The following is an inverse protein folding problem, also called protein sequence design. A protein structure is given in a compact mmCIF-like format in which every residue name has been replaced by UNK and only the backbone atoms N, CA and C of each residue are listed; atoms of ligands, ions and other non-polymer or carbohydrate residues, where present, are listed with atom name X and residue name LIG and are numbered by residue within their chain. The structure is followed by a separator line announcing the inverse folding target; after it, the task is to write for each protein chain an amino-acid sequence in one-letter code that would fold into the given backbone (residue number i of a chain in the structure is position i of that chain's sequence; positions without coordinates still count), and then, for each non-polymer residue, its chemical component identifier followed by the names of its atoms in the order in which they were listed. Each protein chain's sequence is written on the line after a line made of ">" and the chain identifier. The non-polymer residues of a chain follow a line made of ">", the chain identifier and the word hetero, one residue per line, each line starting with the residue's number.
data_IF_466307102257
#
_entry.id   IF_466307102257
#
_cell.length_a   1.000
_cell.length_b   1.000
_cell.length_c   1.000
_cell.angle_alpha   90.00
_cell.angle_beta   90.00
_cell.angle_gamma   90.00
#
_symmetry.space_group_name_H-M   'P 1'
#
loop_
_entity.id
_entity.type
_entity.pdbx_description
1 polymer ?
#
# COMPACT_ATOMS: atom_id res chain seq x y z
N UNK A 1 -17.43 -16.14 7.45
CA UNK A 1 -16.28 -16.30 7.87
C UNK A 1 -15.44 -15.21 8.06
N UNK A 2 -14.54 -14.76 9.06
CA UNK A 2 -13.79 -13.71 8.89
C UNK A 2 -12.21 -14.33 8.55
N UNK A 3 -11.57 -13.82 7.71
CA UNK A 3 -10.54 -15.18 7.13
C UNK A 3 -9.02 -14.25 8.13
N UNK A 4 -9.05 -14.29 9.73
CA UNK A 4 -7.52 -13.77 10.53
C UNK A 4 -6.47 -14.89 9.69
N UNK A 5 -5.56 -13.88 9.72
CA UNK A 5 -4.38 -14.66 9.73
C UNK A 5 -3.56 -14.68 11.06
N UNK A 6 -2.66 -15.31 11.63
CA UNK A 6 -2.08 -15.52 12.70
C UNK A 6 -0.99 -14.32 12.99
N UNK A 7 -0.85 -13.39 12.35
CA UNK A 7 -0.33 -11.90 12.48
C UNK A 7 -1.68 -11.26 13.45
N UNK A 8 -2.63 -11.22 12.92
CA UNK A 8 -3.53 -10.31 13.79
C UNK A 8 -3.73 -9.29 12.75
N UNK A 9 -3.68 -9.34 11.40
CA UNK A 9 -3.58 -8.29 10.59
C UNK A 9 -5.27 -8.56 10.00
N UNK A 10 -5.92 -7.35 10.54
CA UNK A 10 -7.26 -7.76 9.53
C UNK A 10 -6.93 -7.13 8.68
N UNK A 11 -7.03 -7.60 7.33
CA UNK A 11 -7.46 -7.39 6.47
C UNK A 11 -8.46 -6.47 6.15
N UNK A 12 -9.85 -6.98 6.52
CA UNK A 12 -10.68 -6.23 6.67
C UNK A 12 -10.87 -4.60 7.42
N UNK A 13 -10.24 -4.94 8.28
CA UNK A 13 -9.55 -3.01 8.96
C UNK A 13 -8.91 -2.48 7.82
N UNK A 14 -8.12 -2.46 6.58
CA UNK A 14 -7.86 -2.05 5.68
C UNK A 14 -8.50 -1.40 5.06
N UNK A 15 -10.36 -1.54 4.84
CA UNK A 15 -11.19 -0.75 4.58
C UNK A 15 -11.38 0.01 5.72
N UNK A 16 -10.61 1.45 5.01
CA UNK A 16 -10.85 2.79 5.71
C UNK A 16 -12.01 3.16 5.36
N UNK A 17 -12.36 3.95 6.27
CA UNK A 17 -13.98 3.77 6.92
C UNK A 17 -14.93 5.17 5.80
N UNK A 18 -14.17 4.77 4.76
CA UNK A 18 -15.77 5.23 3.69
C UNK A 18 -15.33 4.38 2.59
N UNK A 19 -16.45 4.18 1.56
CA UNK A 19 -16.36 2.88 0.89
C UNK A 19 -15.74 3.34 -0.71
N UNK A 20 -14.60 4.40 -0.45
CA UNK A 20 -13.48 4.10 -1.44
C UNK A 20 -12.57 3.14 -1.97
N UNK A 21 -12.59 2.72 -2.74
CA UNK A 21 -11.53 1.81 -3.04
C UNK A 21 -10.18 2.50 -2.73
N UNK A 22 -9.13 2.29 -2.03
CA UNK A 22 -7.58 2.22 -1.74
C UNK A 22 -6.75 2.95 -3.25
N UNK A 23 -7.33 2.10 -4.40
CA UNK A 23 -7.05 2.65 -5.45
C UNK A 23 -7.46 4.14 -6.01
N UNK A 24 -9.03 4.37 -5.75
CA UNK A 24 -9.24 5.41 -6.06
C UNK A 24 -9.19 6.73 -5.69
N UNK A 25 -8.58 6.71 -3.99
CA UNK A 25 -7.82 7.72 -2.94
C UNK A 25 -6.90 7.79 -3.48
N UNK A 26 -5.45 6.66 -3.79
CA UNK A 26 -4.34 7.41 -4.46
C UNK A 26 -4.52 7.99 -5.54
N UNK A 27 -5.56 7.33 -6.34
CA UNK A 27 -5.37 8.27 -7.59
C UNK A 27 -5.90 9.65 -7.34
N UNK A 28 -6.65 10.08 -6.63
CA UNK A 28 -7.37 11.34 -5.92
C UNK A 28 -6.02 11.92 -5.36
N UNK A 29 -4.95 11.90 -4.42
CA UNK A 29 -4.33 11.93 -4.05
C UNK A 29 -3.17 12.81 -4.93
N UNK A 30 -2.92 11.54 -5.87
CA UNK A 30 -1.82 12.00 -6.76
C UNK A 30 -2.48 13.50 -7.24
N UNK A 31 -3.39 13.66 -8.36
CA UNK A 31 -4.11 14.24 -8.83
C UNK A 31 -4.45 15.33 -7.90
N UNK A 32 -4.39 15.75 -6.67
CA UNK A 32 -4.03 16.74 -6.02
C UNK A 32 -2.33 17.27 -5.66
N UNK A 33 -1.24 15.89 -5.72
CA UNK A 33 -0.24 16.35 -5.64
C UNK A 33 0.34 16.96 -6.55
N UNK A 34 0.11 16.53 -7.78
CA UNK A 34 0.07 17.60 -9.11
C UNK A 34 -0.04 18.76 -9.89
N UNK A 35 -1.31 18.80 -9.25
CA UNK A 35 -2.27 20.16 -9.67
C UNK A 35 -1.63 21.65 -9.23
N UNK A 36 -1.44 22.38 -10.36
CA UNK A 36 -1.03 23.61 -10.43
C UNK A 36 -1.44 24.51 -9.31
N UNK A 37 -2.67 24.05 -9.85
CA UNK A 37 -3.73 25.06 -8.80
C UNK A 37 -3.77 25.00 -7.64
N UNK A 38 -3.27 23.49 -6.92
CA UNK A 38 -3.77 23.17 -5.64
C UNK A 38 -3.08 24.02 -4.65
N UNK A 39 -3.68 24.66 -3.04
CA UNK A 39 -2.11 24.62 -1.96
C UNK A 39 -1.26 24.20 -2.50
N UNK A 40 -0.15 24.42 -1.36
CA UNK A 40 0.94 23.77 -1.43
C UNK A 40 1.08 22.80 -0.03
N UNK A 41 -0.11 23.09 0.84
CA UNK A 41 -0.55 22.44 2.13
C UNK A 41 -1.00 21.20 1.41
N UNK A 42 -1.86 21.29 1.00
CA UNK A 42 -2.62 20.11 0.15
C UNK A 42 -2.04 19.39 -0.12
N UNK A 43 -1.38 19.56 -1.36
CA UNK A 43 0.24 18.52 -2.09
C UNK A 43 0.64 17.84 -1.48
N UNK A 44 1.26 18.83 0.01
CA UNK A 44 2.56 17.91 1.00
C UNK A 44 1.50 17.41 2.05
N UNK A 45 0.30 17.40 2.02
CA UNK A 45 -0.76 16.43 2.46
C UNK A 45 -1.06 14.91 1.81
N UNK A 46 -1.08 15.88 0.53
CA UNK A 46 -1.59 14.05 -0.46
C UNK A 46 -0.28 13.43 -0.55
N UNK A 47 1.10 13.88 -0.49
CA UNK A 47 1.96 13.40 -1.40
C UNK A 47 2.49 12.78 0.49
N UNK A 48 1.63 12.95 1.81
CA UNK A 48 2.38 12.16 2.87
C UNK A 48 1.09 10.46 3.07
N UNK A 49 0.01 10.84 2.18
CA UNK A 49 -1.09 9.88 2.48
C UNK A 49 -0.72 9.06 1.50
N UNK A 50 0.30 9.49 0.22
CA UNK A 50 0.79 8.19 -0.89
C UNK A 50 1.92 7.45 -0.39
N UNK A 51 2.86 8.55 0.35
CA UNK A 51 3.95 7.58 1.12
C UNK A 51 3.16 6.77 1.80
N UNK A 52 2.61 7.05 2.98
CA UNK A 52 1.58 5.67 3.99
C UNK A 52 1.32 5.01 3.71
N UNK A 53 0.32 4.93 2.41
CA UNK A 53 -0.23 4.03 1.42
C UNK A 53 1.10 2.90 1.16
N UNK A 54 1.92 3.54 0.01
CA UNK A 54 3.08 2.80 -0.42
C UNK A 54 3.47 2.46 0.37
N UNK A 55 3.92 2.84 1.74
CA UNK A 55 4.79 2.03 2.67
C UNK A 55 3.42 0.73 3.58
N UNK A 56 2.67 0.79 3.32
CA UNK A 56 1.83 -0.12 4.23
C UNK A 56 1.43 -1.12 2.84
N UNK A 57 1.69 -0.81 1.97
CA UNK A 57 1.53 -2.16 0.78
C UNK A 57 3.11 -2.65 0.72
N UNK A 58 4.26 -1.86 1.36
CA UNK A 58 5.75 -2.78 1.17
C UNK A 58 5.41 -3.36 2.02
N UNK A 59 4.96 -3.12 3.35
CA UNK A 59 5.13 -3.50 4.65
C UNK A 59 4.30 -5.19 4.58
N UNK A 60 3.19 -4.82 4.06
CA UNK A 60 2.26 -6.41 3.48
C UNK A 60 3.22 -7.18 2.24
N UNK A 61 3.99 -6.68 1.06
CA UNK A 61 4.74 -7.25 0.70
C UNK A 61 5.56 -8.18 1.08
N UNK A 62 6.09 -7.37 1.97
CA UNK A 62 7.48 -8.35 2.88
C UNK A 62 7.14 -8.96 3.98
N UNK A 63 6.22 -8.94 4.45
CA UNK A 63 5.45 -9.84 5.22
C UNK A 63 4.76 -10.84 4.42
N UNK A 64 4.04 -11.20 3.23
CA UNK A 64 3.67 -12.23 2.30
C UNK A 64 4.74 -13.51 1.93
N UNK A 65 5.98 -11.99 1.38
CA UNK A 65 7.10 -13.22 1.25
C UNK A 65 8.15 -13.80 2.34
N UNK A 66 7.82 -12.98 3.43
CA UNK A 66 8.05 -13.57 4.68
C UNK A 66 7.45 -14.97 5.05
N UNK A 67 6.23 -15.11 4.51
CA UNK A 67 5.53 -16.12 4.75
C UNK A 67 5.61 -17.46 3.60
N UNK A 68 5.78 -16.69 2.80
CA UNK A 68 6.34 -18.18 1.43
C UNK A 68 7.56 -18.39 1.52
N UNK A 69 8.57 -17.82 2.03
CA UNK A 69 10.23 -17.83 2.69
C UNK A 69 10.35 -18.84 3.41
N UNK A 70 9.45 -18.95 4.51
CA UNK A 70 9.09 -19.59 5.66
C UNK A 70 9.36 -20.98 5.84
N UNK A 71 10.25 -21.47 6.57
CA UNK A 71 9.78 -23.31 6.35
C UNK A 71 9.39 -23.65 7.14
N UNK A 72 8.73 -23.41 7.86
CA UNK A 72 6.95 -23.24 9.01
C UNK A 72 6.21 -23.52 8.57
N UNK A 73 6.07 -22.59 7.56
CA UNK A 73 4.80 -22.22 6.93
C UNK A 73 4.25 -23.32 6.10
N UNK A 74 3.27 -23.40 6.26
CA UNK A 74 2.30 -25.05 5.24
C UNK A 74 2.50 -24.45 3.99
N UNK A 75 2.38 -25.48 2.72
CA UNK A 75 2.18 -24.52 1.13
C UNK A 75 0.93 -24.30 0.99
N UNK A 76 -0.33 -24.31 1.67
CA UNK A 76 -1.49 -23.64 1.53
C UNK A 76 -1.16 -22.34 1.76
N UNK A 77 -0.93 -21.75 2.98
CA UNK A 77 -0.21 -20.53 3.25
C UNK A 77 1.19 -20.00 2.31
N UNK A 78 1.61 -20.53 2.22
CA UNK A 78 2.45 -20.16 1.07
C UNK A 78 2.12 -20.06 -0.37
N UNK A 79 0.90 -21.12 -0.65
CA UNK A 79 -0.22 -20.91 -2.42
C UNK A 79 -0.68 -19.47 -1.46
N UNK A 80 -1.95 -19.24 -0.67
CA UNK A 80 -2.07 -17.89 -0.53
C UNK A 80 -1.56 -16.90 0.00
N UNK A 81 -0.37 -16.95 0.28
CA UNK A 81 0.73 -15.94 0.54
C UNK A 81 1.08 -15.34 -1.29
N UNK A 82 1.46 -15.98 -2.04
CA UNK A 82 1.82 -15.87 -3.26
C UNK A 82 0.57 -15.15 -4.13
N UNK A 83 -0.28 -16.10 -4.12
CA UNK A 83 -2.03 -15.32 -4.72
C UNK A 83 -1.93 -13.95 -4.14
N UNK A 84 -1.74 -13.66 -3.05
CA UNK A 84 -2.31 -12.45 -2.44
C UNK A 84 -1.35 -11.21 -2.78
N UNK A 85 -0.12 -11.72 -3.05
CA UNK A 85 1.16 -10.94 -3.66
C UNK A 85 1.07 -10.16 -4.58
N UNK A 86 0.19 -11.08 -5.82
CA UNK A 86 -0.03 -10.93 -7.19
C UNK A 86 -1.10 -9.77 -6.38
N UNK A 87 -2.02 -10.13 -6.38
CA UNK A 87 -2.90 -8.99 -6.08
C UNK A 87 -2.72 -7.89 -5.47
N UNK A 88 -1.73 -7.53 -4.48
CA UNK A 88 -1.51 -6.19 -4.48
C UNK A 88 -1.36 -4.97 -5.41
N UNK A 89 -2.05 -3.45 -5.38
CA UNK A 89 -1.36 -2.90 -5.90
C UNK A 89 -0.18 -2.24 -6.17
N UNK A 90 0.29 -2.25 -7.20
CA UNK A 90 1.64 -1.89 -7.59
C UNK A 90 1.50 -0.19 -7.78
N UNK A 91 1.53 0.16 -6.20
CA UNK A 91 1.15 1.54 -6.47
C UNK A 91 2.99 2.24 -7.06
N UNK A 92 3.22 3.04 -7.61
CA UNK A 92 4.45 4.13 -8.40
C UNK A 92 5.05 4.27 -7.04
N UNK A 93 5.99 4.21 -6.84
CA UNK A 93 7.21 4.85 -5.81
C UNK A 93 7.27 6.04 -6.73
N UNK A 94 6.57 7.47 -7.12
CA UNK A 94 6.95 8.80 -7.35
C UNK A 94 8.72 8.97 -7.32
N UNK A 95 9.08 9.21 -8.31
CA UNK A 95 10.88 9.19 -8.07
C UNK A 95 10.68 10.25 -7.35
N UNK A 96 11.31 10.36 -5.75
CA UNK A 96 12.07 11.45 -4.89
C UNK A 96 12.53 12.29 -5.89
N UNK A 97 12.02 13.55 -6.47
CA UNK A 97 13.07 14.47 -7.64
C UNK A 97 13.99 15.11 -6.38
N UNK A 98 14.85 14.49 -5.63
CA UNK A 98 15.71 14.57 -5.05
C UNK A 98 16.39 15.59 -6.20
N UNK A 99 16.11 16.94 -6.01
CA UNK A 99 16.77 18.18 -7.00
C UNK A 99 18.48 18.17 -6.47
N UNK A 100 18.87 17.01 -7.68
CA UNK A 100 20.57 17.36 -6.88
C UNK A 100 20.53 18.41 -8.00
N UNK A 101 20.75 20.10 -7.02
CA UNK A 101 21.44 20.93 -7.22
C UNK A 101 23.14 21.05 -7.21
N UNK A 102 23.55 20.55 -8.24
CA UNK A 102 25.38 21.09 -8.29
C UNK A 102 25.73 21.64 -9.63
#
# INVERSE_FOLDING_TARGET
>A
MPTHNQAGIDFDSLKTSDGHDAQDVYAKDRGIAHNPRETEEHKEHAREEIHKMVEAERHTAAGLKGTILNPRASDHEKAVAAERLVLLPDWEDEPTTKTTTK
#
